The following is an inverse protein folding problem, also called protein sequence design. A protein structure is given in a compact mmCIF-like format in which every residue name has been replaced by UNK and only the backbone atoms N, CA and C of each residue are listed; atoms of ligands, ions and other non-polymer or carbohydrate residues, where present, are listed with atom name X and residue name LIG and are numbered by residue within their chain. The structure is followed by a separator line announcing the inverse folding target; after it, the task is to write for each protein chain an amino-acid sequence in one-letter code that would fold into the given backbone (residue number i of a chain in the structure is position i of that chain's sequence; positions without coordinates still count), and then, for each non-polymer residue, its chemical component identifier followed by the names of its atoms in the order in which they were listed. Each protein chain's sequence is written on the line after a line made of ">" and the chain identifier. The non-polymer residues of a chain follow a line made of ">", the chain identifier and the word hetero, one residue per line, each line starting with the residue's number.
data_IF_144407848970
#
_entry.id   IF_144407848970
#
_cell.length_a   1.000
_cell.length_b   1.000
_cell.length_c   1.000
_cell.angle_alpha   90.00
_cell.angle_beta   90.00
_cell.angle_gamma   90.00
#
_symmetry.space_group_name_H-M   'P 1'
#
loop_
_entity.id
_entity.type
_entity.pdbx_description
1 polymer ?
#
# COMPACT_ATOMS: atom_id res chain seq x y z
N UNK A 1 29.01 -28.20 -22.52
CA UNK A 1 29.09 -28.56 -20.80
C UNK A 1 28.45 -26.90 -20.55
N UNK A 2 27.31 -27.22 -20.56
CA UNK A 2 26.66 -26.63 -19.11
C UNK A 2 27.11 -25.99 -18.18
N UNK A 3 26.31 -24.34 -18.39
CA UNK A 3 24.74 -23.98 -17.65
C UNK A 3 24.78 -23.48 -16.94
N UNK A 4 24.16 -21.93 -16.25
CA UNK A 4 23.29 -21.78 -14.92
C UNK A 4 24.38 -20.27 -14.44
N UNK A 5 23.74 -18.87 -14.56
CA UNK A 5 22.28 -18.48 -14.60
C UNK A 5 22.77 -17.35 -13.23
N UNK A 6 22.43 -16.32 -13.08
CA UNK A 6 22.18 -15.56 -11.73
C UNK A 6 22.85 -13.87 -12.70
N UNK A 7 22.07 -12.98 -13.62
CA UNK A 7 20.90 -12.02 -13.48
C UNK A 7 20.63 -11.42 -12.25
N UNK A 8 20.71 -10.31 -12.29
CA UNK A 8 19.16 -9.23 -11.84
C UNK A 8 19.32 -8.84 -10.94
N UNK A 9 19.72 -6.89 -10.49
CA UNK A 9 19.20 -6.67 -10.04
C UNK A 9 19.14 -4.84 -9.64
N UNK A 10 19.90 -4.49 -11.14
CA UNK A 10 20.39 -3.18 -11.44
C UNK A 10 19.11 -2.08 -12.28
N UNK A 11 18.39 -1.80 -11.93
CA UNK A 11 17.18 -0.80 -12.30
C UNK A 11 16.37 -0.48 -11.38
N UNK A 12 17.09 0.84 -10.81
CA UNK A 12 16.98 1.85 -10.11
C UNK A 12 16.65 3.09 -10.86
N UNK A 13 16.08 3.44 -12.10
CA UNK A 13 15.53 4.57 -12.51
C UNK A 13 14.34 5.28 -12.15
N UNK A 14 14.57 6.29 -11.89
CA UNK A 14 14.21 8.11 -11.99
C UNK A 14 12.65 7.66 -12.04
N UNK A 15 11.65 8.12 -10.44
CA UNK A 15 10.28 8.50 -11.26
C UNK A 15 9.76 9.11 -9.57
N UNK A 16 10.56 10.28 -9.97
CA UNK A 16 10.17 11.60 -8.20
C UNK A 16 8.79 12.01 -8.37
N UNK A 17 7.74 11.75 -9.37
CA UNK A 17 6.64 12.16 -9.29
C UNK A 17 5.66 11.30 -9.72
N UNK A 18 4.23 10.99 -8.71
CA UNK A 18 3.71 10.11 -8.68
C UNK A 18 3.87 8.79 -7.38
N UNK A 19 3.89 9.28 -6.55
CA UNK A 19 3.87 8.39 -5.31
C UNK A 19 2.69 7.64 -4.97
N UNK A 20 2.31 6.34 -5.30
CA UNK A 20 1.06 6.05 -4.29
C UNK A 20 1.19 6.41 -3.10
N UNK A 21 -0.09 6.07 -2.81
CA UNK A 21 -0.69 6.24 -1.10
C UNK A 21 -1.06 4.84 -0.54
N UNK A 22 0.36 4.26 -1.08
CA UNK A 22 0.19 3.16 -0.34
C UNK A 22 1.20 2.98 1.02
N UNK A 23 0.40 2.64 2.43
CA UNK A 23 0.66 2.60 3.56
C UNK A 23 1.30 1.77 3.77
N UNK A 24 2.18 0.84 2.79
CA UNK A 24 2.80 -0.05 2.93
C UNK A 24 4.56 -0.16 3.59
N UNK A 25 4.93 -0.72 4.96
CA UNK A 25 5.72 -0.14 5.48
C UNK A 25 7.32 -0.78 4.48
N UNK A 26 6.62 -0.92 3.12
CA UNK A 26 8.35 -0.94 2.84
C UNK A 26 8.55 0.21 1.77
N UNK A 27 7.03 0.99 1.62
CA UNK A 27 7.26 2.12 0.82
C UNK A 27 7.28 3.57 1.87
N UNK A 28 7.39 2.94 3.31
CA UNK A 28 8.15 3.57 4.55
C UNK A 28 9.19 3.76 4.58
N UNK A 29 10.24 2.40 4.59
CA UNK A 29 11.12 2.39 4.54
C UNK A 29 12.81 2.69 3.65
N UNK A 30 11.32 2.99 2.35
CA UNK A 30 12.14 4.10 1.12
C UNK A 30 12.15 5.14 1.76
N UNK A 31 11.90 5.69 2.46
CA UNK A 31 11.78 6.87 3.14
C UNK A 31 12.92 7.56 4.23
N UNK A 32 13.35 6.76 4.77
CA UNK A 32 14.68 6.99 6.34
C UNK A 32 15.74 5.88 5.57
N UNK A 33 16.43 6.92 5.99
CA UNK A 33 18.40 6.48 5.76
C UNK A 33 18.63 5.12 5.21
N UNK A 34 19.47 5.14 4.72
CA UNK A 34 20.13 3.70 4.51
C UNK A 34 20.56 3.02 5.93
N UNK A 35 21.40 3.79 7.09
CA UNK A 35 21.66 3.24 8.11
C UNK A 35 20.46 2.93 8.73
N UNK A 36 19.16 3.14 8.80
CA UNK A 36 18.44 3.08 9.14
C UNK A 36 17.55 1.76 8.61
N UNK A 37 17.67 1.92 7.16
CA UNK A 37 16.89 0.58 6.58
C UNK A 37 17.64 -0.64 7.09
N UNK A 38 19.11 -0.64 6.96
CA UNK A 38 19.88 -1.95 7.47
C UNK A 38 19.71 -2.00 9.23
N UNK A 39 19.63 -1.56 9.52
CA UNK A 39 19.24 -0.90 11.18
C UNK A 39 17.73 -2.16 11.12
N UNK A 40 16.73 -1.39 10.42
CA UNK A 40 15.23 -2.48 10.55
C UNK A 40 15.69 -3.65 10.01
N UNK A 41 16.63 -4.13 9.33
CA UNK A 41 16.93 -5.54 8.86
C UNK A 41 17.15 -6.43 10.02
N UNK A 42 18.11 -5.83 10.60
CA UNK A 42 19.59 -6.50 11.97
C UNK A 42 18.29 -6.84 12.96
N UNK A 43 17.08 -5.95 13.22
CA UNK A 43 16.44 -5.64 14.36
C UNK A 43 15.40 -6.87 14.12
N UNK A 44 15.05 -7.20 13.10
CA UNK A 44 13.90 -8.52 12.77
C UNK A 44 15.13 -9.36 12.93
N UNK A 45 16.14 -9.78 12.32
CA UNK A 45 16.84 -10.54 12.14
C UNK A 45 16.99 -11.36 13.36
N UNK A 46 17.24 -10.50 14.64
CA UNK A 46 17.71 -10.51 16.22
C UNK A 46 16.36 -11.07 16.50
N UNK A 47 15.42 -11.21 16.57
CA UNK A 47 13.64 -11.83 17.54
C UNK A 47 12.87 -12.46 16.01
N UNK A 48 13.04 -13.71 16.91
CA UNK A 48 11.70 -14.79 15.78
C UNK A 48 10.05 -13.67 15.80
N UNK A 49 10.22 -13.09 17.02
CA UNK A 49 8.71 -12.75 17.61
C UNK A 49 8.63 -11.64 16.58
N UNK A 50 9.15 -10.36 16.19
CA UNK A 50 9.00 -9.66 15.46
C UNK A 50 9.35 -9.68 14.25
N UNK A 51 10.20 -10.86 13.47
CA UNK A 51 10.12 -11.48 12.77
C UNK A 51 8.82 -11.79 11.87
N UNK A 52 8.06 -12.88 12.99
CA UNK A 52 6.76 -12.98 13.01
C UNK A 52 5.54 -12.25 12.62
N UNK A 53 5.69 -10.90 13.31
CA UNK A 53 4.58 -9.65 13.21
C UNK A 53 5.38 -9.25 12.09
N UNK A 54 6.34 -9.17 11.28
CA UNK A 54 6.70 -8.35 10.18
C UNK A 54 5.90 -9.30 8.90
N UNK A 55 6.08 -10.51 9.14
CA UNK A 55 5.86 -11.52 8.12
C UNK A 55 4.56 -11.37 8.41
N UNK A 56 3.66 -11.21 9.08
CA UNK A 56 1.98 -11.57 9.29
C UNK A 56 1.48 -9.79 8.87
N UNK A 57 2.72 -8.75 8.43
CA UNK A 57 2.46 -7.06 8.05
C UNK A 57 1.73 -6.67 9.24
N UNK A 58 1.90 -7.07 10.65
CA UNK A 58 1.42 -6.55 12.10
C UNK A 58 2.57 -5.33 12.11
N UNK A 59 3.01 -4.18 11.44
CA UNK A 59 4.48 -3.46 11.43
C UNK A 59 4.31 -2.60 12.84
N UNK A 60 3.01 -2.51 12.64
CA UNK A 60 2.77 -1.43 14.65
C UNK A 60 3.01 -1.97 15.69
N UNK A 61 2.79 -3.55 15.76
CA UNK A 61 3.40 -3.79 16.42
C UNK A 61 4.58 -4.65 16.68
N UNK A 62 5.54 -4.90 15.81
CA UNK A 62 6.62 -5.11 15.36
C UNK A 62 7.59 -3.87 16.21
N UNK A 63 6.84 -2.62 15.70
CA UNK A 63 7.70 -1.66 16.06
C UNK A 63 7.55 -1.21 18.08
N UNK A 64 6.42 -1.95 18.14
CA UNK A 64 5.99 -1.83 19.48
C UNK A 64 6.49 -2.65 20.64
N UNK A 65 7.04 -3.86 19.39
CA UNK A 65 7.45 -5.04 20.41
C UNK A 65 8.66 -5.03 21.34
N UNK A 66 8.34 -5.41 22.70
CA UNK A 66 9.02 -5.35 23.80
C UNK A 66 9.22 -6.51 24.53
N UNK A 67 10.08 -6.99 25.38
CA UNK A 67 9.93 -8.17 26.11
C UNK A 67 11.35 -7.91 26.78
N UNK A 68 11.80 -9.11 27.82
CA UNK A 68 12.67 -8.64 28.74
C UNK A 68 14.17 -8.97 27.84
N UNK A 69 14.43 -9.73 27.02
CA UNK A 69 15.56 -9.35 26.05
C UNK A 69 15.76 -8.95 24.83
N UNK A 70 15.09 -8.22 24.17
CA UNK A 70 14.85 -7.36 23.37
C UNK A 70 13.17 -6.10 22.77
N UNK A 71 14.02 -5.21 22.83
CA UNK A 71 13.04 -3.90 22.59
C UNK A 71 13.21 -3.21 20.93
N UNK A 72 12.22 -3.32 20.33
CA UNK A 72 12.23 -2.74 18.89
C UNK A 72 12.84 -1.33 19.22
N UNK A 73 12.26 -0.19 19.68
CA UNK A 73 12.97 1.11 19.67
C UNK A 73 14.22 1.50 20.46
N UNK A 74 14.86 0.58 21.49
CA UNK A 74 16.27 0.05 21.60
C UNK A 74 17.10 -0.36 20.85
N UNK A 75 16.20 -1.13 20.05
CA UNK A 75 17.09 -1.76 18.68
C UNK A 75 17.18 -0.89 17.96
N UNK A 76 16.38 0.13 17.05
CA UNK A 76 16.01 0.73 16.27
C UNK A 76 17.20 2.13 16.56
N UNK A 77 16.40 2.83 17.81
CA UNK A 77 17.06 4.31 18.09
C UNK A 77 18.20 3.81 19.01
N UNK A 78 18.32 3.87 20.07
CA UNK A 78 19.57 4.16 21.39
C UNK A 78 20.64 3.14 20.89
N UNK A 79 20.97 2.04 20.12
CA UNK A 79 22.24 1.57 19.31
C UNK A 79 22.11 1.78 18.06
N UNK A 80 22.14 3.19 17.45
CA UNK A 80 22.51 3.94 17.04
C UNK A 80 22.62 3.93 15.11
N UNK A 81 21.38 3.13 14.76
CA UNK A 81 21.06 3.14 13.61
C UNK A 81 19.87 4.31 13.09
N UNK A 82 18.83 4.18 13.44
CA UNK A 82 17.30 5.11 13.60
C UNK A 82 17.66 6.63 14.09
N UNK A 83 17.55 7.55 13.38
CA UNK A 83 17.18 8.82 14.08
C UNK A 83 15.84 8.68 14.97
N UNK A 84 15.54 9.05 15.83
CA UNK A 84 14.29 9.59 16.47
C UNK A 84 13.48 10.11 15.57
N UNK A 85 13.53 11.00 14.86
CA UNK A 85 12.57 11.19 13.44
C UNK A 85 11.92 10.12 12.22
N UNK A 86 13.15 9.63 12.23
CA UNK A 86 13.11 8.34 11.66
C UNK A 86 11.90 7.29 11.78
N UNK A 87 12.08 6.84 13.00
CA UNK A 87 11.45 6.17 13.98
C UNK A 87 10.24 6.47 14.17
N UNK A 88 10.32 7.74 14.64
CA UNK A 88 8.56 8.52 14.15
C UNK A 88 7.71 9.17 12.98
N UNK A 89 8.13 8.66 11.86
CA UNK A 89 7.88 8.48 10.70
C UNK A 89 7.24 7.30 10.64
N UNK A 90 8.37 5.94 10.94
CA UNK A 90 7.60 4.84 10.63
C UNK A 90 6.84 4.32 11.27
N UNK A 91 6.95 4.70 12.89
CA UNK A 91 5.83 4.51 14.06
C UNK A 91 5.01 4.89 13.28
N UNK A 92 4.40 6.57 13.03
CA UNK A 92 3.13 7.02 12.58
C UNK A 92 2.55 6.32 11.85
N UNK A 93 3.32 5.82 10.25
CA UNK A 93 2.48 5.51 8.96
C UNK A 93 2.53 3.97 9.61
N UNK A 94 3.09 3.06 10.42
CA UNK A 94 2.65 1.57 10.97
C UNK A 94 1.79 2.12 11.90
N UNK A 95 1.41 2.50 12.95
CA UNK A 95 0.59 2.76 13.82
C UNK A 95 -0.41 3.69 13.52
N UNK A 96 -1.02 4.18 12.28
CA UNK A 96 -1.90 4.77 11.79
C UNK A 96 -2.96 4.27 11.65
N UNK A 97 -3.90 4.31 12.56
CA UNK A 97 -5.56 3.65 12.10
C UNK A 97 -6.04 4.33 11.31
N UNK A 98 -5.80 4.85 10.23
CA UNK A 98 -6.80 4.98 9.09
C UNK A 98 -5.46 4.64 7.80
N UNK A 99 -5.86 4.61 6.80
CA UNK A 99 -5.65 4.33 5.55
C UNK A 99 -6.35 4.85 4.71
N UNK A 100 -6.04 4.37 3.17
CA UNK A 100 -6.71 5.14 1.95
C UNK A 100 -6.90 4.00 0.57
N UNK A 101 -7.83 4.08 0.29
CA UNK A 101 -7.85 3.37 -0.88
C UNK A 101 -8.59 4.19 -2.43
N UNK A 102 -7.90 4.81 -3.09
CA UNK A 102 -7.87 5.71 -4.02
C UNK A 102 -7.83 7.21 -3.09
N UNK A 103 -8.73 7.64 -3.33
CA UNK A 103 -8.64 9.16 -2.72
C UNK A 103 -9.76 8.94 -1.23
N UNK A 104 -10.20 8.04 -0.72
CA UNK A 104 -11.02 7.69 0.26
C UNK A 104 -10.13 7.16 1.58
N UNK A 105 -10.58 8.39 2.29
CA UNK A 105 -10.04 7.26 4.13
C UNK A 105 -10.72 6.15 4.24
N UNK A 106 -10.07 5.11 4.67
CA UNK A 106 -10.22 3.93 5.10
C UNK A 106 -10.02 3.73 6.70
N UNK A 107 -10.16 2.51 7.25
CA UNK A 107 -9.11 1.83 8.46
C UNK A 107 -8.32 1.16 7.90
N UNK A 108 -6.76 1.26 8.75
CA UNK A 108 -5.43 0.90 7.79
C UNK A 108 -6.08 -0.77 7.74
N UNK A 109 -6.97 -1.58 8.72
CA UNK A 109 -7.38 -3.04 9.12
C UNK A 109 -7.79 -3.22 7.20
N UNK A 110 -8.97 -2.35 6.40
CA UNK A 110 -9.32 -2.13 5.42
C UNK A 110 -8.61 -2.34 4.18
N UNK A 111 -7.67 -1.05 4.28
CA UNK A 111 -5.89 -1.33 3.06
C UNK A 111 -5.46 -2.25 3.08
N UNK A 112 -5.57 -3.01 4.17
CA UNK A 112 -4.25 -3.88 4.42
C UNK A 112 -4.95 -5.19 3.87
N UNK A 113 -6.47 -5.08 4.25
CA UNK A 113 -6.62 -6.65 3.24
C UNK A 113 -7.32 -6.41 1.84
N UNK A 114 -7.49 -4.66 1.40
CA UNK A 114 -7.36 -4.31 0.29
C UNK A 114 -6.23 -4.92 -0.61
N UNK A 115 -4.94 -5.05 0.20
CA UNK A 115 -3.86 -5.13 -0.85
C UNK A 115 -3.63 -6.72 -0.64
N UNK A 116 -3.89 -7.31 0.52
CA UNK A 116 -3.57 -9.21 1.00
C UNK A 116 -5.09 -9.21 -0.49
N UNK A 117 -5.68 -9.02 -0.47
CA UNK A 117 -7.06 -9.58 -1.11
C UNK A 117 -6.63 -9.43 -3.17
N UNK A 118 -6.07 -8.23 -3.06
CA UNK A 118 -6.10 -8.34 -4.55
C UNK A 118 -4.76 -8.37 -5.39
N UNK A 119 -3.88 -8.92 -4.02
CA UNK A 119 -2.58 -10.12 -4.99
C UNK A 119 -2.91 -11.59 -5.27
N UNK A 120 -3.98 -11.77 -4.55
CA UNK A 120 -4.75 -13.17 -4.61
C UNK A 120 -5.00 -12.87 -6.24
N UNK A 121 -5.26 -12.14 -6.98
CA UNK A 121 -5.80 -12.05 -8.36
C UNK A 121 -4.51 -11.26 -9.08
N UNK A 122 -3.67 -11.31 -10.05
CA UNK A 122 -2.74 -10.59 -10.86
C UNK A 122 -3.23 -9.45 -11.74
N UNK A 123 -4.81 -9.93 -12.32
CA UNK A 123 -5.86 -9.05 -13.26
C UNK A 123 -6.16 -7.81 -12.07
N UNK A 124 -7.06 -8.35 -11.01
CA UNK A 124 -7.28 -7.23 -9.73
C UNK A 124 -6.36 -6.38 -9.38
N UNK A 125 -5.44 -6.70 -9.34
CA UNK A 125 -4.11 -5.90 -9.31
C UNK A 125 -3.52 -5.25 -9.98
N UNK A 126 -3.35 -5.48 -10.45
CA UNK A 126 -3.26 -4.56 -11.95
C UNK A 126 -3.84 -3.27 -12.43
N UNK A 127 -5.54 -3.82 -12.22
CA UNK A 127 -6.80 -2.92 -11.99
C UNK A 127 -6.04 -1.82 -11.35
N UNK A 128 -5.68 -2.15 -9.94
CA UNK A 128 -5.79 -1.06 -8.61
C UNK A 128 -4.04 -0.64 -9.25
N UNK A 129 -3.51 -0.95 -9.33
CA UNK A 129 -1.81 -0.21 -9.56
C UNK A 129 -2.27 0.85 -10.57
N UNK A 130 -2.83 0.46 -12.06
CA UNK A 130 -3.82 1.30 -13.00
C UNK A 130 -4.18 2.70 -12.67
N UNK A 131 -4.61 2.73 -10.78
CA UNK A 131 -5.46 3.06 -10.25
C UNK A 131 -7.15 2.87 -10.78
N UNK A 132 -7.45 1.93 -11.54
CA UNK A 132 -8.63 1.74 -11.79
C UNK A 132 -9.41 1.11 -10.46
N UNK A 133 -9.60 2.24 -9.96
CA UNK A 133 -10.28 1.52 -8.60
C UNK A 133 -11.50 0.97 -8.48
N UNK A 134 -12.49 1.30 -9.14
CA UNK A 134 -13.62 1.08 -9.75
C UNK A 134 -13.55 -0.46 -9.84
N UNK A 135 -12.72 -0.43 -11.11
CA UNK A 135 -12.91 -2.33 -11.47
C UNK A 135 -11.95 -2.88 -10.85
N UNK A 136 -10.79 -2.50 -10.39
CA UNK A 136 -10.34 -3.73 -9.38
C UNK A 136 -11.71 -4.33 -8.16
N UNK A 137 -11.92 -2.98 -7.57
CA UNK A 137 -13.40 -3.42 -6.34
C UNK A 137 -14.14 -4.11 -6.94
N UNK A 138 -14.86 -4.20 -7.92
CA UNK A 138 -15.81 -4.81 -8.57
C UNK A 138 -15.22 -6.10 -9.56
N UNK A 139 -14.01 -6.05 -9.53
CA UNK A 139 -13.13 -7.32 -10.35
C UNK A 139 -13.50 -8.88 -9.69
N UNK A 140 -14.33 -9.49 -10.66
CA UNK A 140 -14.58 -10.91 -10.27
C UNK A 140 -14.60 -11.74 -11.46
N UNK A 141 -14.20 -12.71 -10.95
CA UNK A 141 -13.44 -14.07 -11.95
C UNK A 141 -13.48 -15.72 -11.04
N UNK A 142 -14.95 -16.29 -11.04
CA UNK A 142 -14.10 -17.80 -10.36
C UNK A 142 -12.80 -18.07 -9.99
N UNK A 143 -12.45 -18.68 -9.33
CA UNK A 143 -12.92 -18.66 -7.96
C UNK A 143 -12.74 -17.46 -6.89
N UNK A 144 -12.12 -16.17 -7.61
CA UNK A 144 -11.98 -14.73 -6.88
C UNK A 144 -13.19 -14.05 -7.00
N UNK A 145 -13.80 -13.52 -5.53
CA UNK A 145 -14.39 -12.06 -5.56
C UNK A 145 -13.97 -11.20 -4.58
N UNK A 146 -13.50 -10.00 -5.33
CA UNK A 146 -12.96 -8.71 -4.51
C UNK A 146 -14.09 -8.25 -3.54
N UNK A 147 -15.27 -8.21 -3.65
CA UNK A 147 -16.11 -7.95 -2.56
C UNK A 147 -16.21 -8.72 -1.46
N UNK A 148 -16.14 -10.30 -1.89
CA UNK A 148 -16.08 -11.19 -0.75
C UNK A 148 -14.75 -11.15 -0.11
N UNK A 149 -13.73 -10.98 -0.65
CA UNK A 149 -12.76 -11.16 -0.17
C UNK A 149 -12.36 -10.08 0.68
N UNK A 150 -12.70 -8.50 0.36
CA UNK A 150 -12.46 -7.29 1.43
C UNK A 150 -13.48 -7.55 2.82
N UNK A 151 -14.48 -8.22 2.16
CA UNK A 151 -15.46 -8.23 3.69
C UNK A 151 -15.48 -9.17 4.33
N UNK A 152 -14.21 -10.73 3.92
CA UNK A 152 -13.89 -11.06 4.54
C UNK A 152 -13.03 -11.34 6.23
N UNK A 153 -12.84 -12.44 6.83
CA UNK A 153 -12.31 -12.40 7.73
C UNK A 153 -12.15 -11.23 8.54
N UNK A 154 -12.74 -10.18 8.55
CA UNK A 154 -12.73 -8.85 9.73
C UNK A 154 -11.85 -7.56 9.01
N UNK A 155 -11.81 -7.85 7.25
CA UNK A 155 -11.34 -6.88 6.37
C UNK A 155 -11.60 -5.81 6.55
N UNK A 156 -12.74 -5.24 5.77
CA UNK A 156 -13.19 -3.77 5.49
C UNK A 156 -14.77 -4.11 6.17
N UNK A 157 -15.01 -3.04 6.64
CA UNK A 157 -16.73 -3.44 6.99
C UNK A 157 -17.25 -2.68 5.46
N UNK A 158 -18.82 -3.53 5.52
CA UNK A 158 -19.65 -3.11 4.42
C UNK A 158 -19.36 -1.35 4.58
N UNK A 159 -19.84 -0.61 4.92
CA UNK A 159 -19.92 0.72 5.31
C UNK A 159 -18.74 1.23 5.00
N UNK A 160 -17.53 0.86 5.11
CA UNK A 160 -16.07 1.12 4.35
C UNK A 160 -16.19 0.89 2.85
N UNK A 161 -16.44 -0.20 2.55
CA UNK A 161 -16.18 -0.80 1.24
C UNK A 161 -17.28 -0.16 0.36
N UNK A 162 -18.59 0.18 0.60
CA UNK A 162 -19.87 0.96 0.15
C UNK A 162 -18.95 2.64 -0.20
N UNK A 163 -18.75 3.09 0.74
CA UNK A 163 -17.92 4.17 0.95
C UNK A 163 -17.05 4.43 -0.02
N UNK A 164 -16.11 3.73 0.17
CA UNK A 164 -14.70 3.54 -1.19
C UNK A 164 -15.27 3.33 -2.64
N UNK A 165 -16.32 2.16 -2.95
CA UNK A 165 -16.87 1.50 -4.13
C UNK A 165 -17.57 3.10 -4.65
N UNK A 166 -18.43 3.80 -3.98
CA UNK A 166 -18.85 4.73 -4.32
C UNK A 166 -18.08 6.23 -4.60
N UNK A 167 -17.22 6.68 -4.05
CA UNK A 167 -16.62 7.70 -4.40
C UNK A 167 -15.37 7.08 -5.42
N UNK A 168 -14.74 5.95 -6.14
CA UNK A 168 -13.99 5.72 -7.12
C UNK A 168 -14.91 5.49 -8.22
N UNK A 169 -15.97 5.10 -7.99
CA UNK A 169 -17.25 4.50 -9.26
C UNK A 169 -17.93 5.35 -9.57
N UNK A 170 -18.32 6.44 -8.82
CA UNK A 170 -18.99 7.70 -9.31
C UNK A 170 -18.85 8.76 -10.18
N UNK A 171 -16.51 8.60 -9.98
CA UNK A 171 -15.86 9.55 -10.73
C UNK A 171 -15.60 9.39 -12.23
N UNK A 172 -16.30 8.44 -12.31
CA UNK A 172 -16.76 8.11 -14.39
C UNK A 172 -17.46 8.69 -15.18
N UNK A 173 -18.16 9.67 -14.93
CA UNK A 173 -19.38 10.41 -15.43
C UNK A 173 -18.29 11.93 -15.74
N UNK A 174 -16.87 12.06 -15.26
CA UNK A 174 -16.71 13.62 -15.75
C UNK A 174 -15.35 13.71 -16.93
N UNK A 175 -15.20 12.44 -17.57
CA UNK A 175 -14.55 12.50 -18.48
C UNK A 175 -15.53 12.24 -19.99
N UNK A 176 -16.90 11.73 -19.55
CA UNK A 176 -18.09 11.58 -20.86
C UNK A 176 -18.14 13.17 -21.26
N UNK A 177 -18.40 14.31 -20.29
CA UNK A 177 -18.83 15.56 -20.82
C UNK A 177 -17.81 16.80 -21.23
N UNK A 178 -16.78 16.17 -21.61
CA UNK A 178 -15.71 16.98 -21.92
C UNK A 178 -14.97 17.19 -23.30
N UNK A 179 -15.97 15.89 -24.23
CA UNK A 179 -15.62 16.24 -25.42
C UNK A 179 -16.92 16.37 -26.57
N UNK A 180 -17.91 16.97 -25.60
CA UNK A 180 -19.07 17.59 -26.39
C UNK A 180 -19.08 18.70 -26.56
N UNK A 181 -18.20 19.68 -25.54
CA UNK A 181 -17.77 20.89 -25.27
C UNK A 181 -16.81 21.60 -26.23
N UNK A 182 -15.87 21.04 -27.05
CA UNK A 182 -15.41 21.41 -28.18
C UNK A 182 -15.72 20.93 -29.49
N UNK A 183 -16.50 20.59 -29.64
CA UNK A 183 -17.48 20.26 -30.99
C UNK A 183 -18.49 21.37 -31.34
N UNK A 184 -19.00 21.83 -29.94
CA UNK A 184 -20.19 23.16 -30.28
C UNK A 184 -19.02 24.48 -30.65
N UNK A 185 -18.12 24.57 -30.09
CA UNK A 185 -17.31 26.20 -30.02
C UNK A 185 -16.81 25.98 -32.05
N UNK A 186 -17.27 24.93 -32.63
CA UNK A 186 -16.38 24.96 -33.53
C UNK A 186 -17.36 24.98 -34.75
N UNK A 187 -18.16 24.59 -34.42
CA UNK A 187 -19.73 24.69 -35.42
C UNK A 187 -19.84 26.36 -35.41
N UNK A 188 -19.99 27.29 -34.32
CA UNK A 188 -20.22 28.43 -34.00
C UNK A 188 -18.99 29.49 -34.68
N UNK A 189 -17.64 28.97 -34.87
CA UNK A 189 -16.70 29.72 -35.30
C UNK A 189 -16.96 29.79 -37.13
N UNK A 190 -17.79 28.64 -37.96
CA UNK A 190 -17.78 28.58 -39.15
C UNK A 190 -18.93 28.71 -39.86
N UNK A 191 -19.78 29.34 -39.10
CA UNK A 191 -21.12 30.07 -39.57
C UNK A 191 -21.03 31.39 -39.22
#
# INVERSE_FOLDING_TARGET
>A
MIAKIMYLSSLLTILGLLRPVSGDYYSVLADVSYTCQNRVSGCIANSAEVKALVDNQSYCDALKYSSLSFNSTTCLVTNGGCLDSEYTIMYREACSTQGAIGVVTVTLQCQKMAEKCLAKSPAALELFLKKQYCAALLYNTSPYDSKACLLGNGGCTESEYINVKDSVCSATSVMAGMTTLFFCILVYMLN
#
